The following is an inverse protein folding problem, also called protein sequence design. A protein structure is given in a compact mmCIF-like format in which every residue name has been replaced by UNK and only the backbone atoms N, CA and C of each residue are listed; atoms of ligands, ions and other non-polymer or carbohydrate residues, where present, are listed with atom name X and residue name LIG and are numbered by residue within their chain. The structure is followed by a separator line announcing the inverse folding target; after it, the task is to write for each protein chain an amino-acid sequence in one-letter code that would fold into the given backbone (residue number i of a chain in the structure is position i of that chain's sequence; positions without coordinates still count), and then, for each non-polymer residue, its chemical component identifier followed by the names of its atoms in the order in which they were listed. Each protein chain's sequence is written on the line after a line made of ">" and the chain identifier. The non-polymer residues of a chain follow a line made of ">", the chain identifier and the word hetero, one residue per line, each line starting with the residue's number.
data_IF_692372225018
#
_entry.id   IF_692372225018
#
_cell.length_a   1.000
_cell.length_b   1.000
_cell.length_c   1.000
_cell.angle_alpha   90.00
_cell.angle_beta   90.00
_cell.angle_gamma   90.00
#
_symmetry.space_group_name_H-M   'P 1'
#
loop_
_entity.id
_entity.type
_entity.pdbx_description
1 polymer ?
#
# COMPACT_ATOMS: atom_id res chain seq x y z
N UNK A 1 21.09 25.05 -27.52
CA UNK A 1 20.75 23.51 -27.59
C UNK A 1 19.49 22.99 -27.39
N UNK A 2 18.91 21.67 -28.47
CA UNK A 2 17.72 21.68 -28.10
C UNK A 2 17.12 20.90 -26.88
N UNK A 3 16.33 21.03 -26.04
CA UNK A 3 15.81 20.41 -24.54
C UNK A 3 15.66 18.57 -24.80
N UNK A 4 16.13 17.41 -24.18
CA UNK A 4 16.04 16.49 -24.53
C UNK A 4 14.69 16.14 -24.54
N UNK A 5 14.20 15.81 -25.27
CA UNK A 5 12.52 15.08 -25.56
C UNK A 5 12.36 14.74 -24.22
N UNK A 6 11.06 14.68 -23.42
CA UNK A 6 10.45 14.12 -22.44
C UNK A 6 10.69 12.99 -22.90
N UNK A 7 10.93 11.80 -21.67
CA UNK A 7 10.80 10.23 -22.14
C UNK A 7 8.93 10.07 -21.78
N UNK A 8 8.26 10.18 -23.07
CA UNK A 8 7.29 10.15 -22.60
C UNK A 8 6.92 8.13 -21.71
N UNK A 9 6.50 8.58 -20.53
CA UNK A 9 6.15 7.30 -19.42
C UNK A 9 4.68 6.23 -20.25
N UNK A 10 5.69 5.46 -20.37
CA UNK A 10 5.07 3.87 -21.07
C UNK A 10 3.96 4.11 -20.51
N UNK A 11 2.88 3.94 -20.61
CA UNK A 11 1.82 3.34 -19.41
C UNK A 11 1.81 1.80 -19.80
N UNK A 12 1.83 1.46 -18.37
CA UNK A 12 2.12 0.17 -18.56
C UNK A 12 0.66 -0.13 -17.93
N UNK A 13 0.06 -1.37 -18.28
CA UNK A 13 -0.88 -2.26 -18.14
C UNK A 13 -1.28 -2.25 -16.95
N UNK A 14 -2.37 -2.19 -16.39
CA UNK A 14 -3.23 -2.61 -14.90
C UNK A 14 -2.93 -3.30 -14.64
N UNK A 15 -2.25 -3.89 -13.39
CA UNK A 15 -2.12 -5.65 -13.07
C UNK A 15 -3.27 -5.59 -11.82
N UNK A 16 -3.98 -6.55 -11.44
CA UNK A 16 -5.34 -6.87 -10.28
C UNK A 16 -4.86 -8.39 -10.21
N UNK A 17 -5.50 -8.74 -8.98
CA UNK A 17 -6.01 -9.84 -8.45
C UNK A 17 -7.49 -9.74 -7.67
N UNK A 18 -7.99 -10.60 -8.30
CA UNK A 18 -9.52 -10.83 -7.88
C UNK A 18 -9.75 -11.99 -7.07
N UNK A 19 -10.52 -11.68 -5.91
CA UNK A 19 -10.80 -12.74 -4.84
C UNK A 19 -12.06 -12.38 -4.20
N UNK A 20 -13.06 -13.34 -5.06
CA UNK A 20 -14.78 -13.36 -4.88
C UNK A 20 -15.61 -11.61 -5.27
N UNK A 21 -15.50 -10.78 -4.19
CA UNK A 21 -16.43 -9.85 -4.40
C UNK A 21 -14.99 -8.44 -4.24
N UNK A 22 -13.68 -8.78 -3.94
CA UNK A 22 -12.78 -8.02 -4.11
C UNK A 22 -11.55 -7.78 -4.93
N UNK A 23 -11.54 -6.79 -5.28
CA UNK A 23 -10.44 -6.61 -6.71
C UNK A 23 -9.48 -5.66 -5.87
N UNK A 24 -8.14 -6.23 -5.86
CA UNK A 24 -6.84 -5.00 -5.82
C UNK A 24 -6.13 -5.14 -6.89
N UNK A 25 -5.97 -3.45 -7.59
CA UNK A 25 -5.58 -3.15 -8.83
C UNK A 25 -4.33 -2.10 -8.42
N UNK A 26 -3.34 -2.67 -9.35
CA UNK A 26 -1.92 -1.53 -9.46
C UNK A 26 -2.37 -1.27 -10.53
N UNK A 27 -2.30 0.28 -10.89
CA UNK A 27 -1.90 1.37 -11.38
C UNK A 27 -0.50 1.98 -11.83
N UNK A 28 -0.03 1.92 -13.00
CA UNK A 28 1.21 2.42 -12.64
C UNK A 28 0.89 4.69 -13.05
N UNK A 29 1.83 5.17 -11.82
CA UNK A 29 1.67 6.51 -11.71
C UNK A 29 2.85 7.06 -11.71
N UNK A 30 3.59 8.10 -12.51
CA UNK A 30 4.70 8.60 -12.36
C UNK A 30 5.75 7.00 -12.66
N UNK A 31 6.31 7.21 -11.49
CA UNK A 31 7.36 5.97 -11.28
C UNK A 31 7.62 5.20 -10.34
N UNK A 32 5.65 4.81 -9.88
CA UNK A 32 6.02 4.00 -9.13
C UNK A 32 4.35 3.08 -9.90
N UNK A 33 3.87 2.16 -8.66
CA UNK A 33 2.67 1.74 -8.71
C UNK A 33 2.59 1.88 -7.70
N UNK A 34 0.99 2.39 -7.91
CA UNK A 34 0.07 2.77 -6.59
C UNK A 34 -1.14 1.71 -6.66
N UNK A 35 -1.52 1.55 -5.83
CA UNK A 35 -2.69 0.28 -5.59
C UNK A 35 -3.82 0.64 -4.95
N UNK A 36 -5.03 0.23 -5.35
CA UNK A 36 -6.29 0.62 -5.05
C UNK A 36 -7.17 -0.99 -4.65
N UNK A 37 -8.15 -0.68 -3.72
CA UNK A 37 -9.07 -1.95 -3.33
C UNK A 37 -10.38 -1.73 -3.91
N UNK A 38 -11.05 -2.36 -4.60
CA UNK A 38 -12.40 -2.30 -5.23
C UNK A 38 -13.24 -3.56 -4.29
N UNK A 39 -14.56 -2.83 -3.89
CA UNK A 39 -15.49 -3.66 -3.61
C UNK A 39 -16.99 -3.66 -4.23
N UNK A 40 -17.04 -4.98 -4.96
CA UNK A 40 -18.38 -4.71 -6.25
C UNK A 40 -18.12 -3.76 -6.84
N UNK A 41 -17.08 -3.81 -7.38
CA UNK A 41 -16.43 -2.76 -8.89
C UNK A 41 -16.28 -1.22 -8.29
N UNK A 42 -16.45 -0.83 -6.55
CA UNK A 42 -16.64 0.39 -6.18
C UNK A 42 -15.30 0.67 -5.69
N UNK A 43 -14.75 1.87 -5.66
CA UNK A 43 -13.60 2.67 -5.24
C UNK A 43 -13.83 2.36 -3.97
N UNK A 44 -13.03 2.01 -2.68
CA UNK A 44 -12.90 1.73 -1.80
C UNK A 44 -11.86 2.05 -0.48
N UNK A 45 -11.07 1.61 -1.57
CA UNK A 45 -9.76 2.02 -0.44
C UNK A 45 -8.58 2.33 -1.78
N UNK A 46 -7.64 3.50 -1.35
CA UNK A 46 -6.35 3.81 -1.98
C UNK A 46 -5.42 4.08 -1.35
N UNK A 47 -4.49 3.51 -2.03
CA UNK A 47 -2.70 3.55 -0.98
C UNK A 47 -2.02 4.88 -1.45
N UNK A 48 -2.00 5.30 0.08
CA UNK A 48 -1.28 6.88 0.53
C UNK A 48 0.03 6.79 0.08
N UNK A 49 0.83 6.91 -0.78
CA UNK A 49 2.19 7.58 -0.52
C UNK A 49 2.63 8.88 -0.87
N UNK A 50 3.92 8.93 -0.44
CA UNK A 50 4.63 10.05 0.46
C UNK A 50 5.01 11.15 -0.33
N UNK A 51 4.80 10.44 -1.61
CA UNK A 51 5.50 11.75 -2.75
C UNK A 51 4.62 12.07 -3.67
N UNK A 52 3.50 12.82 -3.34
CA UNK A 52 2.72 13.16 -3.99
C UNK A 52 3.37 14.45 -3.50
N UNK A 53 4.04 15.21 -4.49
CA UNK A 53 4.30 16.55 -4.67
C UNK A 53 2.55 17.15 -4.42
N UNK A 54 2.33 18.07 -3.79
CA UNK A 54 0.73 18.46 -4.14
C UNK A 54 1.24 19.82 -5.65
N UNK A 55 0.55 19.36 -6.26
CA UNK A 55 0.44 20.26 -7.20
C UNK A 55 -0.65 20.96 -6.79
N UNK A 56 -0.59 22.47 -7.49
CA UNK A 56 -2.16 23.36 -6.69
C UNK A 56 -3.73 23.06 -6.63
N UNK A 57 -3.46 22.45 -7.52
CA UNK A 57 -4.86 21.47 -7.60
C UNK A 57 -5.45 20.01 -6.68
N UNK A 58 -4.00 19.51 -5.97
CA UNK A 58 -4.06 18.40 -4.95
C UNK A 58 -4.65 18.67 -3.28
N UNK A 59 -5.66 18.39 -3.26
CA UNK A 59 -6.34 18.86 -1.73
C UNK A 59 -5.80 17.92 -0.77
N UNK A 60 -4.79 17.24 -0.45
CA UNK A 60 -4.57 16.17 0.08
C UNK A 60 -3.34 16.73 0.75
N UNK A 61 -3.09 17.24 1.97
CA UNK A 61 -1.94 17.33 2.63
C UNK A 61 -1.56 16.27 3.22
N UNK A 62 -0.74 15.84 2.80
CA UNK A 62 0.47 14.81 3.25
C UNK A 62 0.63 15.11 4.77
N UNK A 63 0.46 14.07 5.97
CA UNK A 63 0.60 14.20 6.89
C UNK A 63 1.98 14.95 7.01
N UNK A 64 1.73 15.83 7.50
CA UNK A 64 3.01 16.51 7.75
C UNK A 64 3.91 16.09 9.04
N UNK A 65 5.35 15.46 7.91
CA UNK A 65 6.26 14.53 8.70
C UNK A 65 6.40 13.26 8.14
N UNK A 66 5.44 12.87 7.41
CA UNK A 66 6.45 11.94 6.74
C UNK A 66 7.30 11.96 5.44
N UNK A 67 8.28 12.02 5.34
CA UNK A 67 9.47 12.24 4.65
C UNK A 67 9.31 11.09 3.42
N UNK A 68 10.07 11.65 2.07
CA UNK A 68 10.70 10.48 0.94
C UNK A 68 10.73 9.59 1.48
N UNK A 69 11.66 9.60 2.71
CA UNK A 69 12.35 8.27 3.41
C UNK A 69 11.79 7.44 3.99
N UNK A 70 10.52 7.51 4.62
CA UNK A 70 9.63 6.94 5.58
C UNK A 70 8.50 7.54 5.04
N UNK A 71 8.03 6.80 3.90
CA UNK A 71 6.44 6.66 2.84
C UNK A 71 5.46 6.38 4.08
N UNK A 72 4.30 7.05 3.75
CA UNK A 72 3.31 6.13 4.46
C UNK A 72 2.20 5.07 3.75
N UNK A 73 2.86 4.68 2.94
CA UNK A 73 2.77 3.24 2.31
C UNK A 73 3.98 2.62 1.54
N UNK A 74 4.50 1.32 1.47
CA UNK A 74 5.53 0.95 1.08
C UNK A 74 4.87 1.10 -0.69
N UNK A 75 6.51 2.15 -0.98
CA UNK A 75 6.70 2.05 -2.56
C UNK A 75 7.16 1.04 -3.24
N UNK A 76 6.13 1.08 -3.93
CA UNK A 76 6.46 -0.44 -5.13
C UNK A 76 6.83 0.32 -6.77
N UNK A 77 7.84 -0.35 -6.78
CA UNK A 77 8.04 0.14 -8.07
C UNK A 77 8.23 -0.99 -9.20
N UNK A 78 7.75 -2.54 -9.06
CA UNK A 78 7.81 -3.37 -9.69
C UNK A 78 6.75 -4.53 -8.67
N UNK A 79 5.88 -5.00 -10.00
CA UNK A 79 4.69 -5.99 -9.81
C UNK A 79 4.49 -7.43 -10.65
N UNK A 80 4.48 -8.43 -9.71
CA UNK A 80 4.91 -9.83 -10.35
C UNK A 80 3.36 -10.52 -9.69
N UNK A 81 2.47 -10.60 -11.33
CA UNK A 81 1.81 -11.48 -10.85
C UNK A 81 2.21 -13.07 -10.97
N UNK A 82 1.96 -14.01 -9.92
CA UNK A 82 2.26 -15.61 -9.40
C UNK A 82 1.09 -16.26 -9.27
N UNK A 83 1.95 -17.41 -8.96
CA UNK A 83 0.47 -18.53 -8.54
C UNK A 83 1.16 -18.70 -6.56
N UNK A 84 0.62 -18.68 -5.28
CA UNK A 84 0.34 -19.12 -4.59
C UNK A 84 -1.02 -20.28 -4.06
N UNK A 85 0.14 -21.50 -3.77
CA UNK A 85 -1.04 -23.03 -3.61
C UNK A 85 -1.88 -22.86 -4.83
N UNK A 86 -1.79 -22.82 -5.85
CA UNK A 86 -2.56 -23.12 -6.90
C UNK A 86 -3.40 -22.19 -7.43
N UNK A 87 -3.39 -20.68 -6.66
CA UNK A 87 -4.26 -19.34 -6.86
C UNK A 87 -3.67 -18.84 -7.25
N UNK A 88 -4.01 -17.43 -8.09
CA UNK A 88 -3.43 -15.96 -8.31
C UNK A 88 -2.97 -15.61 -7.08
N UNK A 89 -1.86 -14.74 -6.92
CA UNK A 89 -1.19 -13.77 -6.28
C UNK A 89 -0.26 -12.81 -6.92
N UNK A 90 0.19 -11.61 -5.94
CA UNK A 90 0.71 -10.93 -6.50
C UNK A 90 1.39 -10.89 -6.06
N UNK A 91 2.61 -10.51 -5.90
CA UNK A 91 4.22 -9.85 -5.21
C UNK A 91 5.22 -8.79 -6.12
N UNK A 92 5.43 -7.68 -5.27
CA UNK A 92 5.63 -6.62 -5.19
C UNK A 92 6.28 -5.98 -4.70
N UNK A 93 7.80 -5.41 -5.19
CA UNK A 93 8.77 -5.26 -4.22
C UNK A 93 8.78 -3.48 -5.13
N UNK A 94 9.78 -2.90 -3.83
CA UNK A 94 10.05 -1.62 -3.99
C UNK A 94 11.37 -1.12 -3.12
N UNK A 95 11.22 0.38 -3.02
CA UNK A 95 12.33 0.94 -2.37
C UNK A 95 11.78 2.07 -1.98
N UNK A 96 12.38 2.70 -0.75
CA UNK A 96 11.87 4.15 -0.57
C UNK A 96 13.43 4.28 0.46
N UNK A 97 13.90 5.62 0.20
CA UNK A 97 15.13 5.85 0.81
C UNK A 97 16.36 4.56 0.65
N UNK A 98 16.72 4.26 1.88
CA UNK A 98 17.53 2.72 1.84
C UNK A 98 16.45 1.76 2.33
N UNK A 99 15.38 1.85 2.66
CA UNK A 99 14.10 0.52 2.84
C UNK A 99 14.18 -0.16 1.50
N UNK A 100 14.05 -1.31 1.67
CA UNK A 100 13.33 -1.89 0.66
C UNK A 100 12.42 -2.94 1.66
N UNK A 101 11.18 -2.75 0.47
CA UNK A 101 10.09 -3.18 0.32
C UNK A 101 9.71 -4.74 -0.13
N UNK A 102 8.92 -5.82 0.11
CA UNK A 102 8.35 -6.60 -0.18
C UNK A 102 6.99 -6.81 0.05
N UNK A 103 5.76 -6.61 -0.66
CA UNK A 103 4.88 -7.24 -0.69
C UNK A 103 4.05 -8.42 -0.88
N UNK A 104 3.17 -9.36 -0.55
CA UNK A 104 2.27 -10.18 -1.03
C UNK A 104 1.08 -9.99 -0.79
N UNK A 105 0.14 -10.59 -1.36
CA UNK A 105 -1.20 -10.15 -2.19
C UNK A 105 -1.63 -11.30 -2.46
N UNK A 106 -2.41 -12.22 -1.74
CA UNK A 106 -3.23 -13.43 -1.72
C UNK A 106 -4.52 -13.50 -1.25
N UNK A 107 -5.34 -14.40 -1.84
CA UNK A 107 -6.73 -14.78 -1.57
C UNK A 107 -6.57 -15.46 0.24
N UNK A 108 -7.03 -14.88 1.01
CA UNK A 108 -7.12 -15.55 2.57
C UNK A 108 -7.77 -16.93 2.62
N UNK A 109 -7.02 -17.82 3.38
CA UNK A 109 -7.33 -18.93 3.44
C UNK A 109 -8.72 -19.31 4.49
N UNK A 110 -8.35 -18.30 5.19
CA UNK A 110 -9.84 -18.23 6.78
C UNK A 110 -10.92 -17.64 6.09
N UNK A 111 -11.12 -16.66 5.34
CA UNK A 111 -12.03 -16.00 4.94
C UNK A 111 -12.45 -15.82 3.74
N UNK A 112 -13.88 -15.90 3.56
CA UNK A 112 -13.96 -15.92 1.71
C UNK A 112 -14.17 -14.13 1.63
N UNK A 113 -13.48 -14.19 0.50
CA UNK A 113 -13.63 -12.88 -0.33
C UNK A 113 -12.60 -11.60 0.57
N UNK A 114 -12.27 -12.55 0.68
CA UNK A 114 -11.02 -11.33 2.00
C UNK A 114 -9.19 -11.90 0.89
N UNK A 115 -8.71 -10.34 0.48
CA UNK A 115 -7.23 -10.32 0.53
C UNK A 115 -6.58 -10.10 2.01
N UNK A 116 -5.63 -11.31 1.26
CA UNK A 116 -4.34 -10.91 2.67
C UNK A 116 -3.25 -10.10 2.52
N UNK A 117 -2.91 -9.28 2.52
CA UNK A 117 -1.26 -8.69 2.27
C UNK A 117 -0.41 -8.50 3.27
N UNK A 118 0.95 -9.56 3.02
CA UNK A 118 1.89 -9.38 3.84
C UNK A 118 2.70 -8.20 3.50
N UNK A 119 3.49 -7.57 4.30
CA UNK A 119 4.18 -6.35 3.70
C UNK A 119 5.58 -6.88 4.44
N UNK A 120 6.90 -6.54 4.01
CA UNK A 120 8.28 -6.89 4.66
C UNK A 120 9.10 -5.73 4.67
N UNK A 121 9.62 -4.90 5.62
CA UNK A 121 10.60 -4.06 5.06
C UNK A 121 12.01 -4.06 5.69
N UNK A 122 13.09 -4.30 5.09
CA UNK A 122 14.86 -4.45 5.08
C UNK A 122 14.93 -2.91 5.32
N UNK A 123 15.07 -2.62 6.49
CA UNK A 123 15.36 -1.39 7.73
C UNK A 123 17.04 -1.36 7.39
N UNK A 124 17.90 -0.51 7.02
CA UNK A 124 18.99 -0.36 7.57
C UNK A 124 19.40 1.03 8.41
N UNK A 125 18.12 1.14 8.85
CA UNK A 125 18.24 2.64 10.54
C UNK A 125 17.21 2.64 11.20
N UNK A 126 16.90 3.01 12.31
CA UNK A 126 15.73 3.59 13.10
C UNK A 126 14.91 4.05 11.72
N UNK A 127 13.95 3.50 11.72
CA UNK A 127 12.17 3.99 10.80
C UNK A 127 11.71 5.48 12.11
N UNK A 128 11.67 6.27 10.74
CA UNK A 128 10.42 7.72 11.80
C UNK A 128 8.83 7.00 11.67
N UNK A 129 9.16 6.02 10.30
CA UNK A 129 7.50 5.80 9.72
C UNK A 129 7.01 4.41 9.13
N UNK A 130 6.92 3.31 9.61
CA UNK A 130 6.45 2.74 8.92
C UNK A 130 4.85 1.99 8.83
N UNK A 131 4.17 1.25 7.90
CA UNK A 131 2.92 1.10 7.84
C UNK A 131 2.57 1.05 6.25
N UNK A 132 0.76 1.00 6.27
CA UNK A 132 0.44 0.93 5.21
C UNK A 132 -0.78 1.83 5.31
N UNK A 133 -0.95 2.83 4.69
CA UNK A 133 -1.81 3.88 4.72
C UNK A 133 -2.81 4.12 3.25
N UNK A 134 -4.17 3.74 3.85
CA UNK A 134 -5.18 4.08 3.08
C UNK A 134 -6.08 5.43 3.09
N UNK A 135 -6.52 5.84 1.79
CA UNK A 135 -7.64 6.63 2.26
C UNK A 135 -9.48 5.97 1.56
N UNK A 136 -10.37 6.53 1.94
CA UNK A 136 -11.05 5.71 1.28
C UNK A 136 -11.96 6.46 0.23
N UNK A 137 -11.56 7.97 0.14
CA UNK A 137 -12.29 8.29 -1.02
C UNK A 137 -10.82 9.50 -1.19
N UNK A 138 -11.05 10.31 -2.81
CA UNK A 138 -9.95 10.75 -3.44
C UNK A 138 -10.55 12.43 -3.18
N UNK A 139 -12.12 12.82 -2.39
CA UNK A 139 -12.53 14.01 -1.95
C UNK A 139 -12.59 14.66 -1.16
N UNK A 140 -12.26 13.90 -0.36
CA UNK A 140 -12.03 14.46 1.40
C UNK A 140 -10.67 14.49 2.09
N UNK A 141 -11.34 15.12 3.13
CA UNK A 141 -9.68 15.71 3.91
C UNK A 141 -9.19 14.74 4.54
N UNK A 142 -8.35 14.70 5.16
CA UNK A 142 -7.39 13.63 5.97
C UNK A 142 -7.81 12.74 7.06
N UNK A 143 -9.03 13.22 7.44
CA UNK A 143 -9.39 12.80 8.90
C UNK A 143 -9.77 11.24 8.85
N UNK A 144 -9.70 10.59 7.18
CA UNK A 144 -10.60 9.45 7.28
C UNK A 144 -9.46 8.53 6.67
N UNK A 145 -7.95 8.40 6.98
CA UNK A 145 -7.07 7.68 6.73
C UNK A 145 -7.33 6.87 7.67
N UNK A 146 -6.31 5.44 7.20
CA UNK A 146 -6.40 3.92 7.60
C UNK A 146 -5.22 3.71 7.49
N UNK A 147 -4.69 3.74 8.75
CA UNK A 147 -3.17 2.88 9.11
C UNK A 147 -3.14 2.03 9.90
N UNK A 148 -2.51 0.77 9.21
CA UNK A 148 -1.89 -0.37 9.29
C UNK A 148 -0.45 -0.25 10.12
N UNK A 149 0.14 -0.35 10.91
CA UNK A 149 1.75 -0.20 11.28
C UNK A 149 1.96 -1.29 11.89
N UNK A 150 3.42 -1.85 11.96
CA UNK A 150 3.61 -2.91 12.01
C UNK A 150 3.88 -2.70 14.27
N UNK A 151 4.69 -3.81 14.94
CA UNK A 151 4.91 -3.32 16.04
C UNK A 151 5.87 -2.28 16.22
N UNK A 152 6.30 -1.82 17.50
CA UNK A 152 7.05 -0.56 17.50
C UNK A 152 8.87 -1.77 17.32
N UNK A 153 9.37 -0.97 16.84
CA UNK A 153 10.61 -1.39 16.75
C UNK A 153 11.89 -1.11 17.74
N UNK A 154 12.30 -2.27 18.73
CA UNK A 154 13.20 -1.77 19.59
C UNK A 154 14.60 -1.12 19.39
N UNK A 155 15.40 -0.31 19.74
CA UNK A 155 16.51 0.10 19.44
C UNK A 155 17.33 -0.64 18.48
N UNK A 156 18.23 0.02 17.44
CA UNK A 156 18.32 -0.14 16.39
C UNK A 156 19.62 -0.44 16.10
N UNK A 157 20.69 -1.75 16.24
CA UNK A 157 21.61 -2.00 16.16
C UNK A 157 22.21 -2.47 14.74
N UNK A 158 21.47 -2.79 14.18
CA UNK A 158 21.59 -3.52 13.12
C UNK A 158 20.57 -3.87 11.59
N UNK A 159 20.92 -3.95 10.30
CA UNK A 159 19.54 -3.86 9.63
C UNK A 159 18.90 -4.80 9.77
N UNK A 160 17.34 -5.01 9.86
CA UNK A 160 16.47 -6.02 10.26
C UNK A 160 15.35 -5.62 9.23
N UNK A 161 14.66 -6.76 9.42
CA UNK A 161 13.34 -6.93 8.38
C UNK A 161 11.85 -6.81 9.49
N UNK A 162 11.05 -5.91 9.10
CA UNK A 162 10.01 -5.46 9.88
C UNK A 162 8.90 -6.04 9.01
N UNK A 163 7.91 -6.76 9.75
CA UNK A 163 6.71 -7.30 9.19
C UNK A 163 5.27 -6.92 9.48
N UNK A 164 4.94 -6.36 8.75
CA UNK A 164 3.32 -6.80 9.28
C UNK A 164 2.25 -7.23 8.11
N UNK A 165 1.34 -7.72 8.28
CA UNK A 165 0.14 -8.10 7.75
C UNK A 165 -1.08 -7.67 7.81
N UNK A 166 -2.20 -7.45 7.22
CA UNK A 166 -3.57 -7.84 7.40
C UNK A 166 -4.43 -8.18 6.61
N UNK A 167 -6.24 -8.41 6.26
CA UNK A 167 -6.91 -8.71 5.47
C UNK A 167 -7.55 -7.33 5.23
N UNK A 168 -8.10 -7.45 4.08
CA UNK A 168 -8.81 -6.16 3.26
C UNK A 168 -10.45 -7.49 2.91
N UNK A 169 -11.30 -7.21 3.75
CA UNK A 169 -12.30 -7.91 3.12
C UNK A 169 -13.85 -6.63 2.48
N UNK A 170 -14.80 -7.29 2.64
CA UNK A 170 -16.50 -6.04 2.06
C UNK A 170 -16.45 -5.88 3.51
N UNK A 171 -16.24 -6.19 4.75
CA UNK A 171 -16.32 -6.00 6.42
C UNK A 171 -15.29 -4.32 6.54
N UNK A 172 -14.38 -4.24 5.70
CA UNK A 172 -13.49 -3.14 5.75
C UNK A 172 -11.58 -4.31 6.11
N UNK A 173 -10.73 -3.29 6.52
CA UNK A 173 -9.66 -3.64 6.85
C UNK A 173 -9.41 -4.52 8.27
N UNK A 174 -8.27 -5.15 8.78
CA UNK A 174 -8.18 -6.04 9.94
C UNK A 174 -6.78 -6.69 9.74
N UNK A 175 -5.81 -5.91 11.01
CA UNK A 175 -4.77 -6.41 11.33
C UNK A 175 -4.31 -7.76 11.73
N UNK A 176 -3.77 -8.67 11.20
CA UNK A 176 -3.47 -10.13 11.26
C UNK A 176 -2.48 -10.56 12.45
N UNK A 177 -1.63 -9.66 12.61
CA UNK A 177 -0.66 -9.40 13.70
C UNK A 177 0.68 -8.62 13.91
N UNK A 178 0.98 -8.85 15.15
CA UNK A 178 -0.22 -8.65 16.63
C UNK A 178 -1.01 -7.68 16.95
N UNK A 179 -1.66 -7.90 17.16
CA UNK A 179 -2.95 -7.35 17.98
C UNK A 179 -3.35 -5.55 18.26
N UNK A 180 -2.48 -5.09 17.71
CA UNK A 180 -2.25 -3.48 18.18
C UNK A 180 -3.58 -2.95 17.54
N UNK A 181 -3.78 -3.40 16.50
CA UNK A 181 -4.89 -2.67 15.91
C UNK A 181 -6.19 -3.20 15.75
N UNK A 182 -6.95 -2.69 16.73
CA UNK A 182 -8.68 -2.96 16.54
C UNK A 182 -9.18 -3.02 14.71
N UNK A 183 -10.37 -3.64 14.82
CA UNK A 183 -10.84 -4.00 13.68
C UNK A 183 -11.49 -2.30 13.12
N UNK A 184 -10.75 -2.24 11.97
CA UNK A 184 -11.09 -0.97 11.55
C UNK A 184 -12.47 -0.61 10.20
N UNK A 185 -13.49 -0.76 10.30
CA UNK A 185 -14.69 -0.63 9.43
C UNK A 185 -14.70 0.54 8.38
N UNK A 186 -15.08 0.03 6.99
CA UNK A 186 -15.34 0.92 6.35
C UNK A 186 -16.14 1.76 6.84
N UNK A 187 -15.69 3.08 6.27
CA UNK A 187 -17.12 4.61 6.88
C UNK A 187 -18.45 3.79 6.09
N UNK A 188 -18.86 4.35 6.10
CA UNK A 188 -20.57 3.69 6.07
C UNK A 188 -20.67 4.80 4.90
N UNK A 189 -19.89 5.27 3.88
CA UNK A 189 -19.91 6.24 2.47
C UNK A 189 -18.96 5.01 1.44
N UNK A 190 -18.53 4.35 1.95
CA UNK A 190 -17.85 3.05 0.61
C UNK A 190 -18.43 2.41 0.15
#
# INVERSE_FOLDING_TARGET
>A
MPDPPLRQSKSRVPIHLEVGRIRVEFLWSNDRWRHLFRIDDKDCLQSVEGDHIPTDNDIFPIPTGISERWPASPVITEVTPTKAMGQGALVAVGLAGRSHFSTSLTASKAKKDTILVEVACRVFEAPEWLGSTYSCNEKEPPDDLITIKPEPVEPFDRPLTVLWSYCVSVGGIEAVHPASCGRLLFPSNC
#
